data_IF_619967358751
#
_entry.id   IF_619967358751
#
_cell.length_a   1.000
_cell.length_b   1.000
_cell.length_c   1.000
_cell.angle_alpha   90.00
_cell.angle_beta   90.00
_cell.angle_gamma   90.00
#
_symmetry.space_group_name_H-M   'P 1'
#
loop_
_entity.id
_entity.type
_entity.pdbx_description
1 polymer ?
#
# COMPACT_ATOMS: atom_id res chain seq x y z
N UNK A 1 -68.72 -53.45 -22.49
CA UNK A 1 -68.15 -52.74 -22.81
C UNK A 1 -66.82 -53.41 -22.11
N UNK A 2 -65.66 -53.87 -22.81
CA UNK A 2 -64.28 -53.81 -22.25
C UNK A 2 -63.22 -52.92 -22.34
N UNK A 3 -63.17 -52.25 -20.89
CA UNK A 3 -62.46 -51.41 -20.60
C UNK A 3 -61.00 -51.65 -20.68
N UNK A 4 -60.31 -50.95 -22.07
CA UNK A 4 -59.05 -50.93 -22.48
C UNK A 4 -58.27 -50.65 -20.97
N UNK A 5 -57.66 -50.85 -20.29
CA UNK A 5 -56.62 -50.68 -19.21
C UNK A 5 -54.90 -50.25 -18.97
N UNK A 6 -55.45 -50.98 -20.91
CA UNK A 6 -53.63 -50.41 -21.02
C UNK A 6 -53.52 -49.08 -21.81
N UNK A 7 -54.30 -48.21 -21.76
CA UNK A 7 -54.07 -46.64 -22.22
C UNK A 7 -54.50 -46.10 -20.95
N UNK A 8 -54.63 -46.30 -19.82
CA UNK A 8 -55.06 -45.91 -18.67
C UNK A 8 -53.11 -45.88 -17.99
N UNK A 9 -52.44 -47.12 -17.91
CA UNK A 9 -51.39 -47.61 -17.56
C UNK A 9 -50.15 -46.58 -18.73
N UNK A 10 -50.70 -46.44 -19.64
CA UNK A 10 -49.56 -45.36 -20.46
C UNK A 10 -49.71 -43.89 -20.21
N UNK A 11 -50.50 -43.42 -19.69
CA UNK A 11 -51.10 -42.05 -19.38
C UNK A 11 -49.95 -41.82 -18.57
N UNK A 12 -49.90 -43.27 -17.17
CA UNK A 12 -49.70 -42.86 -15.79
C UNK A 12 -47.47 -42.64 -16.23
N UNK A 13 -47.32 -43.89 -16.98
CA UNK A 13 -45.94 -43.84 -17.60
C UNK A 13 -45.21 -42.13 -18.66
N UNK A 14 -46.02 -41.75 -18.94
CA UNK A 14 -45.87 -40.14 -19.79
C UNK A 14 -45.85 -39.05 -18.54
N UNK A 15 -46.47 -39.17 -17.61
CA UNK A 15 -46.96 -38.45 -16.32
C UNK A 15 -45.65 -38.61 -15.92
N UNK A 16 -45.33 -39.88 -15.20
CA UNK A 16 -43.53 -39.92 -14.55
C UNK A 16 -42.69 -39.59 -15.16
N UNK A 17 -42.42 -39.93 -16.48
CA UNK A 17 -41.33 -39.11 -17.32
C UNK A 17 -41.77 -37.71 -17.31
N UNK A 18 -42.11 -37.33 -17.71
CA UNK A 18 -42.67 -35.38 -17.53
C UNK A 18 -42.26 -34.89 -16.39
N UNK A 19 -42.71 -35.60 -14.99
CA UNK A 19 -42.27 -35.04 -13.70
C UNK A 19 -40.48 -35.31 -13.49
N UNK A 20 -40.16 -36.46 -13.63
CA UNK A 20 -38.68 -36.92 -13.84
C UNK A 20 -37.56 -35.85 -14.74
N UNK A 21 -37.98 -35.75 -15.62
CA UNK A 21 -37.48 -35.02 -16.64
C UNK A 21 -37.45 -33.22 -16.05
N UNK A 22 -38.37 -32.80 -15.52
CA UNK A 22 -38.88 -31.65 -14.49
C UNK A 22 -37.58 -31.63 -13.64
N UNK A 23 -37.85 -32.64 -12.66
CA UNK A 23 -37.47 -32.72 -11.56
C UNK A 23 -35.58 -32.63 -12.11
N UNK A 24 -35.10 -33.36 -12.45
CA UNK A 24 -33.92 -33.45 -13.27
C UNK A 24 -33.26 -32.24 -13.95
N UNK A 25 -34.04 -31.78 -14.45
CA UNK A 25 -33.66 -29.83 -14.95
C UNK A 25 -33.65 -28.95 -14.20
N UNK A 26 -34.06 -28.88 -13.15
CA UNK A 26 -34.49 -28.17 -11.93
C UNK A 26 -32.75 -28.16 -11.11
N UNK A 27 -32.72 -29.77 -10.69
CA UNK A 27 -31.28 -30.45 -9.91
C UNK A 27 -29.92 -29.83 -10.86
N UNK A 28 -30.05 -30.01 -12.41
CA UNK A 28 -29.02 -29.53 -13.21
C UNK A 28 -28.68 -28.40 -13.10
N UNK A 29 -29.71 -27.40 -13.14
CA UNK A 29 -29.81 -26.06 -12.93
C UNK A 29 -28.97 -25.22 -11.43
N UNK A 30 -28.94 -26.15 -10.32
CA UNK A 30 -28.89 -25.55 -8.98
C UNK A 30 -27.07 -25.82 -9.32
N UNK A 31 -27.09 -27.60 -9.35
CA UNK A 31 -26.11 -28.00 -9.62
C UNK A 31 -24.99 -27.15 -10.44
N UNK A 32 -25.20 -26.85 -11.90
CA UNK A 32 -24.56 -25.54 -12.28
C UNK A 32 -24.13 -24.77 -11.70
N UNK A 33 -25.58 -23.75 -11.20
CA UNK A 33 -25.30 -23.09 -10.37
C UNK A 33 -24.32 -22.79 -9.21
N UNK A 34 -24.87 -23.84 -8.72
CA UNK A 34 -23.44 -24.01 -7.54
C UNK A 34 -21.85 -24.33 -7.77
N UNK A 35 -21.75 -25.29 -9.08
CA UNK A 35 -20.23 -25.33 -9.47
C UNK A 35 -19.91 -23.91 -10.20
N UNK A 36 -20.63 -23.33 -10.79
CA UNK A 36 -19.77 -21.70 -11.54
C UNK A 36 -19.99 -20.67 -10.13
N UNK A 37 -20.88 -20.34 -9.13
CA UNK A 37 -20.34 -19.90 -8.07
C UNK A 37 -19.22 -20.05 -7.63
N UNK A 38 -18.63 -21.32 -7.06
CA UNK A 38 -17.57 -22.13 -6.61
C UNK A 38 -16.48 -21.81 -7.36
N UNK A 39 -16.62 -22.03 -8.86
CA UNK A 39 -15.21 -21.95 -9.75
C UNK A 39 -14.99 -19.99 -9.84
N UNK A 40 -16.05 -19.50 -9.78
CA UNK A 40 -15.60 -17.75 -9.59
C UNK A 40 -15.17 -17.46 -8.56
N UNK A 41 -15.75 -18.29 -7.64
CA UNK A 41 -14.57 -17.90 -5.78
C UNK A 41 -13.89 -18.64 -6.32
N UNK A 42 -13.49 -19.83 -6.26
CA UNK A 42 -11.94 -20.23 -6.61
C UNK A 42 -11.39 -19.52 -7.16
N UNK A 43 -11.57 -19.30 -8.26
CA UNK A 43 -10.26 -18.18 -9.30
C UNK A 43 -10.34 -16.61 -8.46
N UNK A 44 -11.18 -16.38 -7.66
CA UNK A 44 -10.77 -14.45 -7.40
C UNK A 44 -9.67 -15.19 -6.24
N UNK A 45 -10.21 -16.06 -5.47
CA UNK A 45 -9.74 -16.07 -4.38
C UNK A 45 -8.32 -16.87 -4.47
N UNK A 46 -8.07 -17.60 -5.84
CA UNK A 46 -6.46 -17.95 -6.25
C UNK A 46 -6.22 -16.62 -6.75
N UNK A 47 -6.57 -15.85 -7.51
CA UNK A 47 -5.72 -14.56 -7.69
C UNK A 47 -5.39 -13.53 -6.53
N UNK A 48 -6.49 -13.20 -5.38
CA UNK A 48 -5.92 -12.61 -4.32
C UNK A 48 -5.12 -13.12 -3.36
N UNK A 49 -5.26 -14.29 -3.20
CA UNK A 49 -3.82 -15.15 -2.86
C UNK A 49 -2.48 -15.15 -3.61
N UNK A 50 -2.71 -15.23 -4.56
CA UNK A 50 -1.12 -14.84 -5.80
C UNK A 50 -0.83 -13.54 -5.13
N UNK A 51 -1.44 -12.83 -5.43
CA UNK A 51 -1.50 -10.54 -5.76
C UNK A 51 -0.93 -10.98 -3.65
N UNK A 52 -1.61 -11.54 -2.53
CA UNK A 52 -1.19 -10.80 -1.13
C UNK A 52 0.45 -11.92 -1.00
N UNK A 53 0.73 -12.93 -1.49
CA UNK A 53 2.08 -13.19 -1.44
C UNK A 53 3.49 -12.66 -2.18
N UNK A 54 2.61 -12.20 -4.02
CA UNK A 54 3.76 -11.99 -4.52
C UNK A 54 3.87 -10.26 -4.72
N UNK A 55 2.80 -9.44 -3.92
CA UNK A 55 3.35 -8.26 -3.80
C UNK A 55 3.69 -8.33 -2.64
N UNK A 56 4.77 -7.15 -2.63
CA UNK A 56 5.88 -6.29 -1.71
C UNK A 56 6.54 -5.26 -1.69
N UNK A 57 6.68 -4.38 -0.73
CA UNK A 57 7.56 -2.93 -0.38
C UNK A 57 8.78 -3.26 0.27
N UNK A 58 9.85 -2.77 -0.03
CA UNK A 58 11.10 -3.18 -0.06
C UNK A 58 11.17 -1.50 0.66
N UNK A 59 12.15 -1.52 1.30
CA UNK A 59 13.30 -0.40 2.04
C UNK A 59 14.41 -0.46 1.67
N UNK A 60 14.76 0.23 0.97
CA UNK A 60 16.07 0.30 0.38
C UNK A 60 17.39 1.32 1.35
N UNK A 61 16.60 2.24 1.61
CA UNK A 61 17.91 3.00 2.26
C UNK A 61 16.95 4.66 3.07
N UNK A 62 17.19 4.66 4.52
CA UNK A 62 16.76 5.69 4.94
C UNK A 62 17.52 6.99 5.43
N UNK A 63 17.66 8.05 4.62
CA UNK A 63 17.87 9.31 5.34
C UNK A 63 17.44 10.45 6.31
N UNK A 64 18.04 11.16 7.45
CA UNK A 64 17.32 12.30 7.36
C UNK A 64 18.27 13.29 7.23
N UNK A 65 17.54 14.64 7.62
CA UNK A 65 18.32 15.87 7.75
C UNK A 65 18.29 16.37 9.23
N UNK A 66 19.50 16.74 9.53
CA UNK A 66 19.20 17.32 10.99
C UNK A 66 18.83 18.84 10.82
N UNK A 67 18.27 19.23 12.16
CA UNK A 67 17.86 21.13 12.14
C UNK A 67 19.53 21.50 12.20
N UNK A 68 19.43 22.26 10.94
CA UNK A 68 20.71 23.27 10.66
C UNK A 68 20.35 24.45 11.24
N UNK A 69 20.27 24.83 12.25
CA UNK A 69 20.20 26.00 13.23
C UNK A 69 21.96 26.08 14.43
N UNK A 70 23.44 25.86 14.21
CA UNK A 70 23.76 26.50 14.87
C UNK A 70 24.25 25.64 16.16
N UNK A 71 24.99 24.14 15.81
CA UNK A 71 25.75 23.76 17.08
C UNK A 71 25.75 22.35 16.80
N UNK A 72 27.17 21.67 16.90
CA UNK A 72 27.80 20.24 16.42
C UNK A 72 27.41 19.75 17.18
N UNK A 73 26.36 19.28 18.31
CA UNK A 73 26.40 18.86 19.42
C UNK A 73 25.04 18.35 20.16
N UNK A 74 23.97 19.19 19.53
CA UNK A 74 22.56 18.72 19.75
C UNK A 74 21.46 18.95 19.38
N UNK A 75 21.93 18.46 17.65
CA UNK A 75 20.63 18.56 16.65
C UNK A 75 19.55 17.39 16.74
N UNK A 76 18.75 17.56 16.37
CA UNK A 76 17.38 16.19 16.33
C UNK A 76 17.11 16.07 14.34
N UNK A 77 16.88 14.85 13.98
CA UNK A 77 16.40 14.87 12.69
C UNK A 77 15.04 15.22 12.66
N UNK A 78 14.79 16.32 11.77
CA UNK A 78 13.71 17.22 11.47
C UNK A 78 12.96 15.73 10.58
N UNK A 79 13.56 15.94 9.54
CA UNK A 79 13.15 15.19 8.11
C UNK A 79 13.28 13.97 8.17
N UNK A 80 12.74 12.86 7.26
CA UNK A 80 13.01 11.78 7.39
C UNK A 80 12.98 11.23 5.58
N UNK A 81 13.62 11.06 5.00
CA UNK A 81 13.04 10.13 3.96
C UNK A 81 13.71 9.11 3.69
N UNK A 82 12.73 7.88 3.44
CA UNK A 82 12.77 6.60 3.00
C UNK A 82 12.85 5.98 1.68
N UNK A 83 13.50 5.40 1.49
CA UNK A 83 13.41 5.24 -0.21
C UNK A 83 12.69 3.60 0.04
N UNK A 84 12.00 3.69 -0.82
CA UNK A 84 11.06 2.16 -1.23
C UNK A 84 11.12 1.97 -2.86
N UNK A 85 11.09 0.66 -3.08
CA UNK A 85 10.97 0.18 -4.19
C UNK A 85 10.48 -1.07 -4.05
N UNK A 86 9.89 -1.55 -4.94
CA UNK A 86 8.62 -3.05 -5.35
C UNK A 86 9.36 -4.15 -5.26
N UNK A 87 9.20 -5.09 -4.62
CA UNK A 87 10.11 -6.29 -4.70
C UNK A 87 9.87 -7.22 -6.50
N UNK A 88 10.52 -7.85 -6.99
CA UNK A 88 10.62 -8.83 -7.82
C UNK A 88 9.72 -9.59 -8.47
N UNK A 89 8.92 -9.41 -9.26
CA UNK A 89 7.58 -9.86 -9.29
C UNK A 89 6.45 -9.50 -8.49
N UNK A 90 6.37 -8.67 -7.84
CA UNK A 90 5.23 -7.89 -7.27
C UNK A 90 4.57 -7.21 -8.37
N UNK A 91 2.93 -6.85 -8.49
CA UNK A 91 1.82 -6.00 -8.52
C UNK A 91 2.38 -4.68 -8.38
N UNK A 92 1.87 -3.49 -9.51
CA UNK A 92 2.04 -2.51 -9.32
C UNK A 92 1.41 -2.32 -7.74
N UNK A 93 1.95 -0.86 -7.39
CA UNK A 93 1.41 -0.64 -5.62
C UNK A 93 1.09 0.74 -5.78
N UNK A 94 -0.39 1.11 -5.56
CA UNK A 94 -0.58 2.80 -5.21
C UNK A 94 -0.05 2.86 -3.88
N UNK A 95 0.99 4.06 -3.60
CA UNK A 95 1.32 4.51 -2.34
C UNK A 95 -0.19 5.50 -1.76
N UNK A 96 -1.19 5.88 -2.60
CA UNK A 96 -2.35 6.67 -2.03
C UNK A 96 -3.18 5.76 -0.90
N UNK A 97 -2.98 4.49 -0.96
CA UNK A 97 -3.58 3.88 0.15
C UNK A 97 -2.78 2.66 1.19
N UNK A 98 -1.52 3.31 0.76
CA UNK A 98 -0.54 2.76 1.63
C UNK A 98 -0.40 3.64 3.27
N UNK A 99 -0.17 2.38 4.21
CA UNK A 99 -0.43 3.12 5.62
C UNK A 99 1.00 3.15 6.05
N UNK A 100 1.82 3.77 6.53
CA UNK A 100 3.01 3.97 7.33
C UNK A 100 3.02 4.23 8.81
N UNK A 101 3.50 3.21 9.34
CA UNK A 101 3.41 3.47 10.94
C UNK A 101 5.00 3.39 11.28
N UNK A 102 5.15 4.56 12.19
CA UNK A 102 6.45 4.59 12.59
C UNK A 102 6.08 4.69 14.29
N UNK A 103 7.08 4.00 15.30
CA UNK A 103 6.92 4.10 16.55
C UNK A 103 7.90 4.27 17.38
N UNK A 104 8.25 5.81 18.44
CA UNK A 104 9.22 6.30 18.68
C UNK A 104 9.53 6.37 20.00
N UNK A 105 9.92 6.34 21.42
CA UNK A 105 9.95 6.37 22.73
C UNK A 105 8.79 5.93 22.98
N UNK A 106 8.00 4.82 22.75
CA UNK A 106 6.59 4.32 23.06
C UNK A 106 5.63 5.23 22.29
N UNK A 107 5.69 6.31 21.48
CA UNK A 107 4.41 6.34 20.45
C UNK A 107 4.74 6.25 19.41
N UNK A 108 3.41 5.62 18.84
CA UNK A 108 3.26 4.70 17.69
C UNK A 108 2.14 5.43 16.62
N UNK A 109 2.79 6.32 15.71
CA UNK A 109 1.91 7.10 14.68
C UNK A 109 1.72 6.55 13.24
N UNK A 110 0.67 6.47 12.41
CA UNK A 110 0.13 6.06 11.78
C UNK A 110 -0.28 7.25 10.48
N UNK A 111 1.05 7.15 9.62
CA UNK A 111 0.97 8.44 8.41
C UNK A 111 0.19 7.68 7.44
N UNK A 112 -0.63 8.77 6.67
CA UNK A 112 -1.48 8.01 5.39
C UNK A 112 -1.22 9.07 3.96
N UNK A 113 -1.44 9.13 3.04
CA UNK A 113 -0.54 9.79 1.94
C UNK A 113 -1.90 11.30 2.58
N UNK A 114 -1.21 12.60 2.15
CA UNK A 114 -1.56 13.68 2.49
C UNK A 114 -2.22 13.96 1.00
N UNK A 115 -2.11 13.47 0.04
CA UNK A 115 -3.04 13.37 -1.83
C UNK A 115 -2.31 14.76 -2.86
N UNK A 116 -2.41 14.88 -3.79
CA UNK A 116 -2.40 16.34 -4.70
C UNK A 116 -3.32 16.63 -4.78
N UNK A 117 -3.35 17.78 -4.05
CA UNK A 117 -4.54 18.89 -4.32
C UNK A 117 -3.74 20.62 -5.01
N UNK A 118 -4.98 21.19 -5.24
CA UNK A 118 -4.52 22.61 -5.65
C UNK A 118 -3.97 23.62 -4.29
N UNK A 119 -3.98 23.32 -3.25
CA UNK A 119 -3.35 23.46 -1.78
C UNK A 119 -2.19 22.79 -1.14
N UNK A 120 -2.36 21.46 -1.72
CA UNK A 120 -1.61 21.00 -0.70
C UNK A 120 -0.70 19.81 -1.93
N UNK A 121 0.71 19.83 -1.98
CA UNK A 121 1.35 19.42 -2.92
C UNK A 121 1.90 17.92 -2.04
N UNK A 122 1.34 16.78 -2.31
CA UNK A 122 1.51 15.84 -1.56
C UNK A 122 2.70 14.73 -2.36
N UNK A 123 2.92 14.77 -3.39
CA UNK A 123 3.56 14.35 -4.87
C UNK A 123 4.21 15.46 -5.29
N UNK A 124 5.71 15.13 -5.13
CA UNK A 124 6.78 15.68 -6.18
C UNK A 124 7.73 14.93 -6.87
N UNK A 125 7.87 15.25 -7.92
CA UNK A 125 8.78 14.41 -9.24
C UNK A 125 10.43 15.10 -9.18
N UNK A 126 11.11 14.12 -8.74
CA UNK A 126 12.85 14.78 -9.45
C UNK A 126 13.21 13.72 -10.06
N UNK A 127 12.25 12.84 -11.18
CA UNK A 127 12.45 12.17 -12.26
C UNK A 127 14.26 12.23 -13.31
N UNK A 128 14.07 13.96 -13.18
CA UNK A 128 15.03 14.70 -13.96
C UNK A 128 16.18 14.65 -13.11
N UNK A 129 16.44 14.42 -12.30
CA UNK A 129 17.39 14.68 -11.19
C UNK A 129 17.12 15.43 -9.97
N UNK A 130 17.92 15.64 -9.11
CA UNK A 130 17.54 16.99 -7.96
C UNK A 130 18.85 16.58 -7.45
N UNK A 131 19.34 18.13 -6.78
CA UNK A 131 20.41 18.44 -6.02
C UNK A 131 20.26 18.17 -4.88
N UNK A 132 18.93 17.63 -4.34
CA UNK A 132 18.93 17.35 -2.84
C UNK A 132 17.57 17.16 -2.79
N UNK A 133 17.27 16.17 -1.81
CA UNK A 133 16.04 15.20 -2.00
C UNK A 133 15.27 16.49 -0.41
N UNK A 134 16.47 16.83 0.71
CA UNK A 134 15.55 17.82 1.64
C UNK A 134 15.64 18.98 1.10
N UNK A 135 14.64 19.84 0.20
CA UNK A 135 14.63 20.80 -0.32
C UNK A 135 12.95 21.14 0.50
N UNK A 136 13.03 22.33 0.78
CA UNK A 136 11.68 22.87 1.71
C UNK A 136 10.47 22.71 0.53
N UNK A 137 10.48 22.32 -0.46
CA UNK A 137 9.54 22.74 -1.63
C UNK A 137 9.11 21.23 -1.30
N UNK A 138 10.04 20.49 -1.36
CA UNK A 138 9.39 18.88 -0.76
C UNK A 138 8.66 18.52 0.43
N UNK A 139 8.52 19.72 0.97
CA UNK A 139 8.16 19.91 2.94
C UNK A 139 7.44 20.41 2.77
N UNK A 140 6.48 21.33 2.20
CA UNK A 140 5.88 22.50 1.95
C UNK A 140 4.18 21.72 2.30
N UNK A 141 3.63 20.59 2.11
CA UNK A 141 2.31 20.23 2.48
C UNK A 141 2.64 19.66 4.19
N UNK A 142 4.01 19.17 4.32
CA UNK A 142 4.16 18.71 5.76
C UNK A 142 4.79 19.44 6.81
N UNK A 143 4.69 20.85 6.58
CA UNK A 143 5.42 21.55 7.28
C UNK A 143 4.30 22.05 8.75
N UNK A 144 5.15 22.38 10.05
CA UNK A 144 4.56 21.99 11.08
C UNK A 144 3.08 23.14 11.19
N UNK A 145 2.72 24.21 10.50
CA UNK A 145 2.16 24.97 9.86
C UNK A 145 0.72 24.62 9.10
N UNK A 146 0.85 23.14 8.59
CA UNK A 146 -0.04 22.91 7.80
C UNK A 146 -1.00 21.94 8.63
N UNK A 147 -2.39 21.81 8.55
CA UNK A 147 -3.23 20.63 9.62
C UNK A 147 -3.13 19.60 9.11
N UNK A 148 -2.54 18.56 8.48
CA UNK A 148 -1.66 17.90 8.27
C UNK A 148 -0.45 17.18 8.40
N UNK A 149 0.60 18.19 8.84
CA UNK A 149 1.86 17.32 8.82
C UNK A 149 2.28 16.71 9.95
N UNK A 150 1.27 15.74 10.92
CA UNK A 150 1.43 14.88 12.42
C UNK A 150 0.90 13.52 11.48
N UNK A 151 -0.03 13.46 10.55
CA UNK A 151 -0.51 12.11 10.22
C UNK A 151 -0.51 11.69 8.75
N UNK A 152 0.23 12.78 7.64
CA UNK A 152 0.46 12.50 6.62
C UNK A 152 2.06 12.25 6.37
N UNK A 153 2.43 11.60 4.92
CA UNK A 153 3.35 11.39 4.47
C UNK A 153 2.71 12.23 2.93
N UNK A 154 5.00 12.39 2.58
CA UNK A 154 4.41 13.12 0.77
C UNK A 154 5.13 12.18 0.48
N UNK A 155 5.02 11.82 -1.37
CA UNK A 155 5.93 11.36 -2.07
C UNK A 155 6.75 12.11 -2.70
N UNK A 156 8.20 11.84 -2.77
CA UNK A 156 9.08 12.08 -3.89
C UNK A 156 9.27 11.06 -5.10
N UNK A 157 9.33 11.21 -6.31
CA UNK A 157 9.85 10.69 -7.19
C UNK A 157 11.36 10.34 -7.60
N UNK A 158 11.38 9.39 -7.80
CA UNK A 158 13.49 9.95 -7.81
C UNK A 158 13.81 8.79 -9.45
N UNK A 159 13.24 8.00 -9.51
CA UNK A 159 13.43 6.99 -10.77
C UNK A 159 12.04 6.93 -11.20
N UNK A 160 11.21 7.42 -12.36
CA UNK A 160 10.25 6.73 -12.88
C UNK A 160 9.89 6.54 -14.29
N UNK A 161 11.05 5.41 -15.10
CA UNK A 161 10.80 4.87 -16.13
C UNK A 161 9.34 4.68 -16.98
N UNK A 162 8.40 4.36 -16.10
CA UNK A 162 7.58 3.95 -16.50
C UNK A 162 6.21 4.55 -16.69
N UNK A 163 6.59 5.82 -16.18
CA UNK A 163 5.92 6.90 -16.17
C UNK A 163 4.43 6.73 -15.17
N UNK A 164 4.09 6.17 -14.34
CA UNK A 164 2.92 5.35 -14.00
C UNK A 164 2.37 6.52 -12.45
N UNK A 165 3.56 6.79 -11.73
CA UNK A 165 3.73 7.68 -10.70
C UNK A 165 2.54 9.16 -10.50
N UNK A 166 1.75 9.57 -10.86
CA UNK A 166 1.11 10.50 -10.76
C UNK A 166 0.59 11.19 -9.31
N UNK A 167 0.16 12.62 -9.25
CA UNK A 167 -0.07 13.21 -7.77
C UNK A 167 -1.29 12.45 -7.52
N UNK A 168 -2.63 12.59 -7.76
CA UNK A 168 -3.46 11.60 -7.98
C UNK A 168 -3.78 9.75 -7.27
N UNK A 169 -2.31 9.93 -8.14
CA UNK A 169 -2.53 8.26 -8.65
C UNK A 169 -1.49 7.71 -8.47
N UNK A 170 -0.39 7.83 -7.37
CA UNK A 170 0.92 7.03 -7.08
C UNK A 170 1.32 6.03 -7.25
N UNK A 171 1.73 5.32 -8.60
CA UNK A 171 1.22 4.11 -8.44
C UNK A 171 2.82 3.62 -8.73
N UNK A 172 3.37 2.86 -8.13
CA UNK A 172 5.05 1.93 -7.99
C UNK A 172 5.06 1.07 -8.80
N UNK A 173 5.94 0.94 -9.53
CA UNK A 173 5.76 -0.36 -10.66
C UNK A 173 7.25 -0.68 -10.40
N UNK A 174 7.28 -1.75 -11.09
CA UNK A 174 9.26 -2.31 -11.25
C UNK A 174 10.28 -1.86 -11.79
N UNK A 175 10.93 -1.09 -11.24
CA UNK A 175 11.95 -0.51 -11.58
C UNK A 175 11.99 0.74 -10.74
N UNK A 176 10.48 1.48 -10.41
CA UNK A 176 10.40 2.72 -10.39
C UNK A 176 11.04 2.89 -8.54
N UNK A 177 11.79 3.75 -8.86
CA UNK A 177 12.31 4.20 -7.14
C UNK A 177 11.62 5.23 -6.79
N UNK A 178 11.02 5.00 -5.26
CA UNK A 178 10.30 6.82 -4.63
C UNK A 178 11.15 6.81 -3.34
N UNK A 179 10.95 7.91 -2.79
CA UNK A 179 11.00 8.38 -1.49
C UNK A 179 9.55 8.96 -0.86
N UNK A 180 9.65 7.88 0.66
CA UNK A 180 8.25 8.28 1.26
C UNK A 180 8.85 9.76 2.07
N UNK A 181 8.56 10.78 2.31
CA UNK A 181 8.84 12.35 3.04
C UNK A 181 8.00 12.33 4.41
N UNK A 182 8.88 12.02 5.36
CA UNK A 182 8.45 12.06 6.89
C UNK A 182 8.64 13.69 6.99
N UNK A 183 7.67 14.41 7.75
CA UNK A 183 8.43 15.40 8.44
C UNK A 183 8.22 14.91 10.00
N UNK A 184 9.43 14.39 11.04
CA UNK A 184 9.04 13.79 12.56
C UNK A 184 8.90 14.70 13.25
N UNK A 185 9.66 15.78 12.92
CA UNK A 185 8.76 17.01 14.32
C UNK A 185 7.73 17.19 14.35
N UNK A 186 6.60 17.23 13.38
CA UNK A 186 5.51 17.08 12.87
C UNK A 186 4.46 16.22 13.75
N UNK A 187 5.13 14.99 13.58
CA UNK A 187 4.33 13.75 14.33
C UNK A 187 5.02 13.67 15.57
N UNK A 188 5.77 13.69 16.02
CA UNK A 188 6.45 13.53 17.83
C UNK A 188 6.47 14.75 18.63
N UNK A 189 6.70 15.54 18.00
CA UNK A 189 6.36 17.12 18.50
C UNK A 189 8.18 17.58 18.90
N UNK A 190 8.66 16.38 18.89
CA UNK A 190 10.34 16.65 19.32
C UNK A 190 10.94 15.08 18.07
N UNK A 191 11.73 16.20 17.25
CA UNK A 191 12.63 15.37 16.20
C UNK A 191 13.39 14.01 16.59
N UNK A 192 13.88 13.53 15.85
CA UNK A 192 14.71 11.90 16.86
C UNK A 192 16.09 12.49 17.15
N UNK A 193 16.14 12.35 18.49
CA UNK A 193 17.68 12.89 19.09
C UNK A 193 18.80 11.66 18.85
N UNK A 194 19.46 11.91 19.62
CA UNK A 194 20.98 10.68 18.99
C UNK A 194 20.77 9.84 20.00
N UNK A 195 21.41 8.78 19.50
CA UNK A 195 21.21 7.32 20.19
C UNK A 195 19.76 6.43 19.99
N UNK A 196 18.76 7.10 19.71
CA UNK A 196 17.42 6.84 19.63
C UNK A 196 16.94 5.75 18.43
N UNK A 197 16.15 4.80 18.98
CA UNK A 197 15.80 3.94 17.70
C UNK A 197 14.29 4.32 17.39
N UNK A 198 13.82 3.79 16.28
CA UNK A 198 12.95 4.43 15.14
C UNK A 198 12.62 2.69 14.50
N UNK A 199 11.61 2.37 15.19
CA UNK A 199 11.06 0.73 13.77
C UNK A 199 9.58 1.23 13.78
N UNK A 200 9.24 0.56 12.61
CA UNK A 200 8.06 1.34 11.93
C UNK A 200 7.74 -0.11 10.84
N UNK A 201 7.15 -0.06 10.25
CA UNK A 201 6.63 -0.55 8.40
C UNK A 201 5.71 0.22 7.79
N UNK A 202 5.94 0.28 6.19
CA UNK A 202 5.34 0.35 5.49
C UNK A 202 4.71 -0.95 4.92
N UNK A 203 3.10 -0.59 4.94
CA UNK A 203 1.93 -1.69 4.84
C UNK A 203 1.23 -1.34 3.77
N UNK A 204 1.16 -2.38 2.22
CA UNK A 204 0.39 -2.13 1.22
C UNK A 204 -0.80 -2.88 1.60
N UNK A 205 -1.65 -2.29 0.72
CA UNK A 205 -3.12 -2.63 1.14
C UNK A 205 -3.41 -4.26 0.93
N UNK A 206 -2.27 -4.87 0.15
CA UNK A 206 -1.91 -6.56 -0.13
C UNK A 206 -0.66 -6.35 -0.49
N UNK A 207 0.20 -7.75 -0.13
CA UNK A 207 1.30 -8.17 0.02
C UNK A 207 1.50 -7.91 1.85
N UNK A 208 2.98 -8.03 1.24
CA UNK A 208 4.27 -7.95 2.67
C UNK A 208 4.59 -6.26 2.86
N UNK A 209 4.31 -6.12 4.27
CA UNK A 209 4.90 -4.87 4.87
C UNK A 209 6.59 -4.54 4.39
N UNK A 210 7.17 -3.46 4.15
CA UNK A 210 8.27 -3.03 4.55
C UNK A 210 8.71 -3.01 5.88
N UNK A 211 9.34 -3.50 6.23
CA UNK A 211 9.95 -3.11 7.70
C UNK A 211 11.41 -1.70 7.62
N UNK A 212 10.72 -0.84 8.42
CA UNK A 212 11.77 0.30 8.77
C UNK A 212 12.23 -0.12 10.02
N UNK A 213 13.48 0.04 10.28
CA UNK A 213 14.27 -0.26 11.58
C UNK A 213 15.89 0.75 11.46
N UNK A 214 15.82 1.84 12.19
CA UNK A 214 16.96 2.11 12.07
C UNK A 214 17.44 2.90 13.43
N UNK A 215 18.61 3.43 13.44
CA UNK A 215 18.98 3.56 15.15
C UNK A 215 19.53 5.22 14.83
N UNK A 216 19.26 6.13 14.79
CA UNK A 216 20.21 7.65 15.27
C UNK A 216 21.49 7.07 15.26
N UNK A 217 22.61 7.83 15.11
CA UNK A 217 23.74 8.24 15.70
C UNK A 217 23.91 8.70 16.89
N UNK A 218 24.95 8.70 17.65
CA UNK A 218 25.21 9.41 18.68
C UNK A 218 25.63 10.98 18.51
N UNK A 219 26.07 11.19 17.52
CA UNK A 219 26.49 12.37 16.99
C UNK A 219 26.11 12.89 15.73
N UNK A 220 25.94 14.11 15.52
CA UNK A 220 25.30 14.21 13.98
C UNK A 220 26.52 15.13 13.46
N UNK A 221 27.76 14.36 12.77
CA UNK A 221 28.67 15.40 12.29
C UNK A 221 28.27 15.69 11.06
N UNK A 222 26.93 15.63 10.63
CA UNK A 222 26.46 16.01 8.43
C UNK A 222 25.67 16.42 8.94
N UNK A 223 25.22 16.95 7.84
CA UNK A 223 23.23 17.84 7.46
C UNK A 223 22.89 16.60 7.46
N UNK A 224 23.06 15.71 6.79
CA UNK A 224 22.36 14.46 5.94
C UNK A 224 23.01 13.27 6.75
N UNK A 225 22.06 12.39 7.39
CA UNK A 225 22.85 11.45 7.88
C UNK A 225 21.71 10.22 7.32
N UNK A 226 23.00 8.84 6.67
CA UNK A 226 22.24 7.80 6.45
C UNK A 226 21.88 6.99 7.67
N UNK A 227 20.79 6.60 8.17
CA UNK A 227 20.18 5.81 8.99
C UNK A 227 19.90 4.05 9.20
N UNK A 228 19.93 3.87 7.73
CA UNK A 228 19.48 2.52 7.16
C UNK A 228 20.32 2.45 5.52
#
# INVERSE_FOLDING_TARGET
MKVDSRGDTGIGTLIVFIAMVLVAAVASTVLIHTAGTLQQRASSTGQQTTQQVSTGLSVSSIYGINNETAAFTAGSIKWVAIYIGETSGSQPVNLGNVTLQLTYKGQTASLTYIGNNSTVAGYHSAAQGTNNVFQSKYFSALDNNSAGASDHFAVLTIADPTSSLSGTYPVVSYGDQVALLVNVTAVFGAGISQGQSVTGSVTPPSGNPGVIQFTAPESFTQAIVQLQ
#
